data_IF_885253357994
#
_entry.id   IF_885253357994
#
_cell.length_a   1.000
_cell.length_b   1.000
_cell.length_c   1.000
_cell.angle_alpha   90.00
_cell.angle_beta   90.00
_cell.angle_gamma   90.00
#
_symmetry.space_group_name_H-M   'P 1'
#
loop_
_entity.id
_entity.type
_entity.pdbx_description
1 polymer ?
#
# COMPACT_ATOMS: atom_id res chain seq x y z
N UNK A 1 -6.13 -33.66 -18.87
CA UNK A 1 -5.41 -33.37 -17.39
C UNK A 1 -4.04 -32.24 -18.01
N UNK A 2 -3.62 -32.44 -19.42
CA UNK A 2 -2.51 -31.75 -19.98
C UNK A 2 -3.07 -30.25 -20.70
N UNK A 3 -4.31 -30.04 -21.06
CA UNK A 3 -4.60 -29.45 -21.51
C UNK A 3 -5.48 -28.53 -20.94
N UNK A 4 -5.68 -28.69 -19.65
CA UNK A 4 -6.32 -27.95 -18.51
C UNK A 4 -5.17 -26.98 -18.09
N UNK A 5 -3.86 -27.82 -18.08
CA UNK A 5 -2.87 -27.13 -17.37
C UNK A 5 -2.28 -26.12 -18.33
N UNK A 6 -2.36 -26.23 -19.47
CA UNK A 6 -1.70 -25.22 -21.01
C UNK A 6 -2.90 -23.85 -20.58
N UNK A 7 -3.88 -24.52 -20.54
CA UNK A 7 -5.28 -23.22 -20.29
C UNK A 7 -4.70 -22.42 -19.36
N UNK A 8 -4.08 -23.24 -17.51
CA UNK A 8 -4.17 -21.74 -17.00
C UNK A 8 -3.03 -21.86 -16.92
N UNK A 9 -1.79 -22.17 -17.33
CA UNK A 9 -0.47 -21.20 -17.98
C UNK A 9 -1.11 -19.98 -18.76
N UNK A 10 -1.59 -20.12 -19.81
CA UNK A 10 -1.72 -19.28 -20.64
C UNK A 10 -2.74 -17.94 -19.82
N UNK A 11 -3.81 -18.76 -19.24
CA UNK A 11 -4.06 -17.82 -18.17
C UNK A 11 -3.38 -16.43 -17.37
N UNK A 12 -2.33 -17.04 -16.54
CA UNK A 12 -1.59 -16.85 -15.67
C UNK A 12 -0.68 -15.71 -16.39
N UNK A 13 -0.10 -16.42 -17.90
CA UNK A 13 0.67 -15.35 -18.49
C UNK A 13 -0.04 -14.17 -19.06
N UNK A 14 -1.38 -14.07 -19.76
CA UNK A 14 -2.19 -13.82 -19.97
C UNK A 14 -2.46 -12.49 -18.64
N UNK A 15 -2.86 -12.48 -17.69
CA UNK A 15 -3.03 -11.98 -16.22
C UNK A 15 -1.53 -11.41 -16.15
N UNK A 16 -0.20 -11.75 -15.56
CA UNK A 16 0.84 -11.15 -15.47
C UNK A 16 0.94 -10.05 -16.56
N UNK A 17 1.01 -10.27 -17.98
CA UNK A 17 0.80 -9.11 -18.95
C UNK A 17 0.03 -8.04 -18.87
N UNK A 18 -1.05 -8.07 -18.61
CA UNK A 18 -2.10 -7.05 -18.56
C UNK A 18 -1.73 -6.86 -16.83
N UNK A 19 -1.05 -7.29 -16.00
CA UNK A 19 -0.62 -6.29 -14.77
C UNK A 19 0.44 -5.57 -15.12
N UNK A 20 1.56 -6.15 -15.51
CA UNK A 20 2.36 -5.33 -16.29
C UNK A 20 2.11 -3.64 -17.27
N UNK A 21 1.64 -3.92 -17.96
CA UNK A 21 1.01 -3.15 -19.33
C UNK A 21 -0.24 -1.74 -17.88
N UNK A 22 -1.04 -2.49 -17.22
CA UNK A 22 -1.85 -1.59 -16.51
C UNK A 22 -0.79 -0.73 -15.71
N UNK A 23 0.23 -1.37 -14.95
CA UNK A 23 1.33 -0.56 -14.09
C UNK A 23 1.94 0.33 -14.77
N UNK A 24 2.47 0.11 -15.62
CA UNK A 24 3.39 0.78 -16.54
C UNK A 24 2.15 2.05 -17.46
N UNK A 25 1.34 2.26 -17.93
CA UNK A 25 0.08 2.76 -18.07
C UNK A 25 -0.24 3.56 -17.28
N UNK A 26 -0.19 3.52 -15.60
CA UNK A 26 -0.61 4.29 -14.35
C UNK A 26 0.82 4.78 -14.37
N UNK A 27 2.13 4.33 -14.38
CA UNK A 27 3.23 5.47 -13.72
C UNK A 27 3.05 6.55 -14.96
N UNK A 28 2.78 5.73 -16.50
CA UNK A 28 2.74 7.43 -17.60
C UNK A 28 1.70 8.36 -17.29
N UNK A 29 0.24 7.60 -16.67
CA UNK A 29 -0.55 8.53 -16.41
C UNK A 29 -0.31 9.66 -15.03
N UNK A 30 0.07 9.15 -14.28
CA UNK A 30 1.01 10.14 -13.05
C UNK A 30 1.90 10.95 -13.41
N UNK A 31 2.80 10.96 -14.56
CA UNK A 31 3.84 11.72 -15.06
C UNK A 31 3.01 12.56 -16.06
N UNK A 32 1.88 12.59 -16.53
CA UNK A 32 0.63 13.39 -17.59
C UNK A 32 0.19 14.65 -16.33
N UNK A 33 0.36 14.59 -15.02
CA UNK A 33 0.05 15.62 -13.96
C UNK A 33 0.88 16.92 -13.88
N UNK A 34 0.17 17.84 -14.40
CA UNK A 34 1.03 18.98 -14.64
C UNK A 34 2.14 19.11 -13.21
N UNK A 35 3.01 19.15 -13.32
CA UNK A 35 4.18 19.78 -12.20
C UNK A 35 4.04 21.03 -11.88
N UNK A 36 3.16 22.17 -12.09
CA UNK A 36 2.64 23.08 -11.31
C UNK A 36 1.65 22.83 -10.08
N UNK A 37 0.45 21.62 -10.33
CA UNK A 37 -0.51 21.39 -9.57
C UNK A 37 -0.17 20.80 -8.69
N UNK A 38 1.22 19.62 -7.83
CA UNK A 38 1.76 19.74 -7.59
C UNK A 38 3.14 20.27 -6.65
N UNK A 39 3.92 20.82 -7.17
CA UNK A 39 4.89 21.62 -6.51
C UNK A 39 4.95 22.51 -5.34
N UNK A 40 3.45 22.96 -5.19
CA UNK A 40 3.60 23.68 -3.28
C UNK A 40 3.69 22.90 -2.65
N UNK A 41 2.46 21.52 -2.77
CA UNK A 41 2.35 20.60 -2.08
C UNK A 41 4.36 19.32 -1.39
N UNK A 42 4.71 19.71 -2.48
CA UNK A 42 5.48 18.71 -2.86
C UNK A 42 6.90 19.59 -1.96
N UNK A 43 7.10 21.34 -1.84
CA UNK A 43 7.75 22.20 -1.30
C UNK A 43 7.94 21.85 0.14
N UNK A 44 6.18 21.90 0.22
CA UNK A 44 5.91 22.04 1.84
C UNK A 44 6.24 20.73 2.60
N UNK A 45 5.80 19.68 1.85
CA UNK A 45 6.33 18.33 2.01
C UNK A 45 7.63 17.96 2.49
N UNK A 46 8.17 18.73 1.95
CA UNK A 46 9.88 18.63 1.85
C UNK A 46 10.47 19.63 2.90
N UNK A 47 9.95 20.40 3.42
CA UNK A 47 10.44 21.71 4.12
C UNK A 47 9.70 20.78 5.32
N UNK A 48 8.51 20.49 6.04
CA UNK A 48 7.85 20.01 6.89
C UNK A 48 8.88 18.65 7.12
N UNK A 49 9.22 17.51 6.47
CA UNK A 49 10.33 16.50 6.55
C UNK A 49 11.62 16.76 7.00
N UNK A 50 12.04 18.36 6.57
CA UNK A 50 13.35 18.91 7.46
C UNK A 50 13.31 19.32 8.77
N UNK A 51 12.11 19.70 9.09
CA UNK A 51 11.70 20.26 10.44
C UNK A 51 11.68 18.96 11.56
N UNK A 52 11.05 17.79 10.91
CA UNK A 52 10.83 16.53 12.05
C UNK A 52 12.26 15.83 11.77
N UNK A 53 13.22 15.93 10.81
CA UNK A 53 14.50 15.22 10.75
C UNK A 53 14.14 14.08 10.53
N UNK A 54 14.99 13.11 10.08
CA UNK A 54 15.70 12.32 9.14
C UNK A 54 14.78 10.79 9.84
N UNK A 55 14.71 10.32 10.86
CA UNK A 55 14.27 9.38 11.67
C UNK A 55 13.50 9.44 13.10
N UNK A 56 12.86 10.48 12.96
CA UNK A 56 11.50 10.87 14.26
C UNK A 56 11.07 9.36 14.46
N UNK A 57 11.00 9.93 15.84
CA UNK A 57 10.07 8.63 17.02
C UNK A 57 9.09 9.45 17.77
N UNK A 58 7.78 9.00 16.86
CA UNK A 58 6.86 9.76 17.48
C UNK A 58 5.99 9.59 18.58
N UNK A 59 6.72 8.22 19.20
CA UNK A 59 5.63 7.47 19.63
C UNK A 59 6.30 6.38 20.92
N UNK A 60 7.84 6.69 20.75
CA UNK A 60 8.62 6.08 21.73
C UNK A 60 8.85 4.74 21.28
N UNK A 61 10.44 4.25 21.72
CA UNK A 61 10.48 2.92 21.69
C UNK A 61 11.61 2.86 20.63
N UNK A 62 11.98 1.64 19.82
CA UNK A 62 13.18 1.53 19.38
C UNK A 62 13.07 1.77 17.55
N UNK A 63 11.44 1.71 17.47
CA UNK A 63 11.17 1.73 16.20
C UNK A 63 11.13 3.57 15.61
N UNK A 64 11.46 4.05 14.53
CA UNK A 64 11.65 4.99 14.09
C UNK A 64 10.90 5.14 12.71
N UNK A 65 9.86 6.35 11.97
CA UNK A 65 9.62 6.99 11.19
C UNK A 65 11.00 7.16 9.66
N UNK A 66 11.10 6.52 8.67
CA UNK A 66 12.20 6.57 7.22
C UNK A 66 11.68 7.83 6.79
N UNK A 67 12.02 8.89 7.49
CA UNK A 67 11.49 10.67 6.71
C UNK A 67 12.64 10.49 5.81
N UNK A 68 14.11 9.82 5.98
CA UNK A 68 14.89 9.77 4.99
C UNK A 68 14.54 9.64 3.59
N UNK A 69 13.92 8.43 3.58
CA UNK A 69 13.28 7.76 2.47
C UNK A 69 11.96 8.77 1.43
N UNK A 70 11.35 9.43 2.52
CA UNK A 70 9.84 10.15 1.92
C UNK A 70 10.49 11.30 1.59
N UNK A 71 11.51 11.71 2.47
CA UNK A 71 12.12 13.36 1.24
C UNK A 71 12.97 12.82 -0.09
N UNK A 72 13.64 11.65 0.03
CA UNK A 72 14.08 11.42 -1.18
C UNK A 72 13.08 11.34 -2.61
N UNK A 73 11.54 10.27 -1.72
CA UNK A 73 10.51 10.06 -2.79
C UNK A 73 10.15 11.52 -3.16
N UNK A 74 9.95 12.25 -2.83
CA UNK A 74 9.06 13.69 -2.72
C UNK A 74 10.52 15.05 -3.34
N UNK A 75 11.76 14.83 -3.43
CA UNK A 75 12.84 15.25 -4.08
C UNK A 75 12.56 14.98 -5.96
N UNK A 76 12.59 13.30 -5.70
CA UNK A 76 12.68 12.93 -6.99
C UNK A 76 11.19 13.01 -8.03
N UNK A 77 9.92 13.44 -7.52
CA UNK A 77 9.08 13.99 -8.11
C UNK A 77 9.27 15.59 -8.11
N UNK A 78 10.12 15.86 -8.23
CA UNK A 78 10.64 17.33 -8.84
C UNK A 78 10.75 17.75 -10.13
N UNK A 79 10.39 19.26 -10.20
CA UNK A 79 10.72 19.74 -11.91
C UNK A 79 11.31 18.91 -12.68
N UNK A 80 12.57 19.09 -12.18
CA UNK A 80 13.83 18.40 -13.04
C UNK A 80 13.81 17.03 -13.35
N UNK A 81 12.69 16.42 -12.47
CA UNK A 81 12.31 14.73 -13.61
C UNK A 81 10.83 14.84 -13.84
N UNK A 82 10.21 15.96 -13.84
CA UNK A 82 8.76 16.06 -14.47
C UNK A 82 8.31 15.18 -16.06
N UNK A 83 9.54 14.86 -16.91
CA UNK A 83 9.02 14.04 -17.94
C UNK A 83 8.64 12.36 -17.87
N UNK A 84 7.84 12.70 -18.85
CA UNK A 84 7.10 10.94 -18.71
C UNK A 84 8.24 10.07 -18.84
N UNK A 85 9.58 10.27 -19.29
CA UNK A 85 10.62 9.39 -19.75
C UNK A 85 11.30 8.99 -18.01
N UNK A 86 11.10 10.05 -17.53
CA UNK A 86 11.26 9.38 -15.86
C UNK A 86 10.63 8.18 -15.27
N UNK A 87 9.31 8.51 -15.41
CA UNK A 87 8.62 7.51 -14.62
C UNK A 87 9.53 6.11 -14.89
N UNK A 88 9.97 5.92 -15.89
CA UNK A 88 10.63 4.66 -15.44
C UNK A 88 12.30 4.24 -15.49
N UNK A 89 12.85 5.40 -15.20
CA UNK A 89 14.04 5.59 -14.88
C UNK A 89 14.05 6.51 -13.45
N UNK A 90 13.18 6.60 -12.60
CA UNK A 90 13.93 7.56 -11.55
C UNK A 90 13.99 6.44 -10.24
N UNK A 91 14.77 6.75 -9.43
CA UNK A 91 15.66 6.55 -8.58
C UNK A 91 15.52 4.86 -8.35
N UNK A 92 16.47 4.28 -9.33
CA UNK A 92 16.72 2.54 -8.98
C UNK A 92 16.88 2.10 -7.87
N UNK A 93 16.93 2.83 -6.09
CA UNK A 93 16.74 2.04 -5.18
C UNK A 93 15.21 1.20 -4.70
N UNK A 94 14.49 1.80 -5.43
CA UNK A 94 13.05 1.63 -4.92
C UNK A 94 12.35 1.21 -6.66
N UNK A 95 11.60 -0.08 -6.59
CA UNK A 95 10.66 0.23 -7.65
C UNK A 95 9.52 1.68 -7.56
N UNK A 96 9.74 1.81 -8.86
CA UNK A 96 9.13 3.40 -9.15
C UNK A 96 7.50 3.41 -8.80
N UNK A 97 6.86 2.48 -8.86
CA UNK A 97 5.53 2.46 -8.06
C UNK A 97 5.40 3.26 -6.96
N UNK A 98 6.00 3.49 -6.39
CA UNK A 98 5.28 4.34 -4.98
C UNK A 98 5.01 5.79 -5.93
N UNK A 99 5.46 6.32 -6.73
CA UNK A 99 5.35 7.79 -7.52
C UNK A 99 3.82 7.30 -8.12
N UNK A 100 3.71 6.18 -8.26
CA UNK A 100 1.87 6.04 -9.23
C UNK A 100 1.06 6.72 -7.74
N UNK A 101 1.24 6.76 -6.53
CA UNK A 101 0.71 7.07 -5.16
C UNK A 101 0.76 8.36 -4.64
N UNK A 102 2.39 8.74 -4.63
CA UNK A 102 2.52 9.67 -4.12
C UNK A 102 1.83 11.12 -5.10
N UNK A 103 2.30 11.29 -6.47
CA UNK A 103 2.13 11.82 -7.45
C UNK A 103 0.45 12.52 -7.38
N UNK A 104 -0.60 11.56 -7.48
CA UNK A 104 -1.79 12.01 -7.19
C UNK A 104 -2.35 12.35 -5.75
N UNK A 105 -1.15 11.81 -4.91
CA UNK A 105 -2.41 12.33 -3.50
C UNK A 105 -1.00 13.56 -2.98
N UNK A 106 -0.06 14.31 -3.46
CA UNK A 106 0.27 15.39 -3.64
C UNK A 106 -0.85 16.56 -4.35
N UNK A 107 -1.81 15.92 -5.04
CA UNK A 107 -2.78 16.80 -5.51
C UNK A 107 -3.61 17.39 -4.54
N UNK A 108 -3.91 16.40 -3.28
CA UNK A 108 -4.42 16.32 -2.16
C UNK A 108 -4.21 17.47 -1.27
N UNK A 109 -3.14 17.48 -0.68
CA UNK A 109 -2.18 17.66 0.26
C UNK A 109 -0.68 17.32 0.30
N UNK A 110 -0.26 17.90 1.23
CA UNK A 110 1.11 17.96 1.81
C UNK A 110 1.33 16.66 2.61
N UNK A 111 2.43 16.67 2.89
CA UNK A 111 2.71 14.49 3.49
C UNK A 111 2.20 14.71 4.82
N UNK A 112 2.04 16.13 5.40
CA UNK A 112 0.87 15.65 6.82
C UNK A 112 -0.52 15.51 6.07
N UNK A 113 -1.13 16.34 5.52
CA UNK A 113 -2.55 15.28 5.13
C UNK A 113 -2.29 14.15 4.81
N UNK A 114 -1.23 14.06 3.91
CA UNK A 114 -1.22 11.91 3.08
C UNK A 114 -1.17 11.63 3.93
N UNK A 115 -0.29 11.18 5.20
CA UNK A 115 -0.36 10.92 6.24
C UNK A 115 -1.14 10.58 7.33
N UNK A 116 -1.90 11.40 6.87
CA UNK A 116 -3.39 11.49 8.22
C UNK A 116 -4.51 10.50 7.39
N UNK A 117 -4.73 10.47 5.99
CA UNK A 117 -5.56 10.37 5.02
C UNK A 117 -5.32 8.43 5.02
N UNK A 118 -3.44 8.44 4.71
CA UNK A 118 -3.29 7.34 4.68
C UNK A 118 -3.55 6.28 6.22
N UNK A 119 -3.00 6.91 7.41
CA UNK A 119 -3.58 6.47 8.42
C UNK A 119 -5.05 6.21 8.80
N UNK A 120 -5.90 7.47 8.52
CA UNK A 120 -7.39 7.04 8.47
C UNK A 120 -7.64 5.82 7.67
N UNK A 121 -7.51 5.42 6.53
CA UNK A 121 -7.58 4.22 5.60
C UNK A 121 -7.41 3.14 6.49
N UNK A 122 -6.15 2.93 6.74
CA UNK A 122 -5.25 1.81 7.53
C UNK A 122 -6.31 1.51 8.71
N UNK A 123 -6.28 2.63 9.94
CA UNK A 123 -7.39 2.20 10.87
C UNK A 123 -8.98 1.61 10.64
N UNK A 124 -9.32 2.18 9.40
CA UNK A 124 -10.58 1.86 8.92
C UNK A 124 -10.48 0.33 8.49
N UNK A 125 -9.94 -0.01 7.80
CA UNK A 125 -9.65 -1.23 6.83
C UNK A 125 -9.31 -2.30 8.23
N UNK A 126 -8.67 -1.77 8.83
CA UNK A 126 -8.24 -2.80 10.48
C UNK A 126 -9.51 -3.48 11.40
N UNK A 127 -10.01 -1.86 11.57
CA UNK A 127 -11.24 -2.13 12.52
C UNK A 127 -12.37 -3.27 11.75
N UNK A 128 -12.90 -2.48 10.21
CA UNK A 128 -13.20 -3.44 9.24
C UNK A 128 -13.26 -4.84 9.54
N UNK A 129 -11.25 -5.44 9.08
CA UNK A 129 -11.03 -6.37 9.01
C UNK A 129 -11.30 -7.52 10.35
N UNK A 130 -11.03 -6.67 11.30
CA UNK A 130 -11.61 -7.30 13.01
C UNK A 130 -12.75 -7.44 13.19
N UNK A 131 -13.53 -6.71 12.31
CA UNK A 131 -15.51 -6.73 12.92
C UNK A 131 -15.62 -7.90 12.27
N UNK A 132 -15.35 -8.04 10.72
CA UNK A 132 -15.54 -9.19 10.20
C UNK A 132 -14.96 -10.42 10.31
N UNK A 133 -14.10 -10.46 10.98
CA UNK A 133 -13.36 -11.72 12.09
C UNK A 133 -14.15 -12.13 12.70
N UNK A 134 -14.11 -11.50 13.97
CA UNK A 134 -15.27 -11.84 14.73
C UNK A 134 -16.74 -11.67 14.30
N UNK A 135 -17.32 -11.33 13.42
CA UNK A 135 -18.52 -12.04 12.89
C UNK A 135 -19.16 -13.11 12.20
N UNK A 136 -17.75 -13.24 11.42
CA UNK A 136 -18.09 -14.81 10.62
C UNK A 136 -17.75 -15.78 11.15
N UNK A 137 -16.50 -15.60 12.91
CA UNK A 137 -15.99 -16.84 13.28
C UNK A 137 -16.38 -17.03 14.51
N UNK A 138 -15.27 -16.41 15.54
CA UNK A 138 -15.76 -15.73 16.66
C UNK A 138 -14.84 -14.92 17.08
N UNK A 139 -15.63 -13.67 17.90
CA UNK A 139 -14.62 -12.54 18.64
C UNK A 139 -13.41 -12.87 19.24
N UNK A 140 -13.06 -14.23 19.90
CA UNK A 140 -12.02 -14.60 20.19
C UNK A 140 -10.69 -14.73 19.20
N UNK A 141 -11.30 -14.82 18.10
CA UNK A 141 -10.46 -15.04 16.45
C UNK A 141 -9.67 -13.18 15.93
N UNK A 142 -10.72 -12.72 16.07
CA UNK A 142 -10.55 -11.07 15.97
C UNK A 142 -9.47 -10.59 17.25
N UNK A 143 -9.86 -10.91 18.15
CA UNK A 143 -8.70 -10.63 19.01
C UNK A 143 -7.35 -10.91 19.42
N UNK A 144 -7.42 -12.14 18.47
CA UNK A 144 -6.37 -12.74 18.56
C UNK A 144 -5.49 -12.59 16.91
N UNK A 145 -6.15 -12.19 16.03
CA UNK A 145 -5.73 -11.72 14.77
C UNK A 145 -4.86 -9.70 14.80
N UNK A 146 -5.87 -9.08 16.33
CA UNK A 146 -5.42 -7.80 16.62
C UNK A 146 -4.05 -7.77 17.38
N UNK A 147 -4.17 -8.88 18.42
CA UNK A 147 -2.66 -8.84 19.20
C UNK A 147 -1.86 -9.47 18.35
N UNK A 148 -1.84 -10.32 17.25
CA UNK A 148 -0.59 -10.64 16.41
C UNK A 148 -0.23 -9.60 15.71
N UNK A 149 -0.67 -8.65 15.36
CA UNK A 149 -0.59 -7.58 14.60
C UNK A 149 0.26 -5.91 15.45
N UNK A 150 -0.04 -6.44 16.62
CA UNK A 150 0.74 -5.52 17.61
C UNK A 150 2.15 -5.45 17.65
N UNK A 151 3.02 -6.40 17.49
CA UNK A 151 4.64 -6.48 16.91
C UNK A 151 4.46 -5.42 15.84
N UNK A 152 3.84 -4.95 15.24
CA UNK A 152 4.04 -4.40 14.09
C UNK A 152 4.50 -3.18 13.84
N UNK A 153 3.57 -3.01 15.26
CA UNK A 153 3.66 -1.05 15.05
C UNK A 153 2.47 -0.52 14.39
N UNK A 154 1.78 -0.84 14.34
CA UNK A 154 0.34 -0.28 13.58
C UNK A 154 0.44 1.36 13.58
N UNK A 155 0.92 1.98 15.05
CA UNK A 155 0.82 2.92 14.70
C UNK A 155 2.15 3.61 13.89
N UNK A 156 3.11 3.27 13.43
CA UNK A 156 4.04 3.55 12.87
C UNK A 156 3.84 3.32 11.29
N UNK A 157 3.21 2.32 11.29
CA UNK A 157 2.92 1.75 9.87
C UNK A 157 1.56 1.84 9.39
N UNK A 158 0.84 3.19 9.88
CA UNK A 158 0.01 3.62 9.32
C UNK A 158 0.38 4.75 9.22
N UNK A 159 1.37 5.77 9.71
CA UNK A 159 1.84 6.81 9.44
C UNK A 159 3.10 6.78 7.96
N UNK A 160 3.61 5.54 7.61
CA UNK A 160 4.56 5.71 7.05
C UNK A 160 4.16 5.50 5.24
N UNK A 161 4.30 6.11 4.46
CA UNK A 161 3.48 6.04 3.27
C UNK A 161 3.91 4.63 2.64
N UNK A 162 5.92 3.88 3.09
CA UNK A 162 6.49 3.45 1.91
C UNK A 162 5.41 1.87 2.56
N UNK A 163 5.31 2.05 3.59
CA UNK A 163 4.32 0.35 4.53
C UNK A 163 2.71 0.50 4.01
N UNK A 164 1.75 1.65 4.46
CA UNK A 164 0.87 0.94 4.63
C UNK A 164 0.51 0.69 3.52
N UNK A 165 0.50 1.12 2.07
CA UNK A 165 0.44 0.19 0.93
C UNK A 165 0.14 -1.51 0.95
N UNK A 166 1.45 -1.58 1.50
CA UNK A 166 1.16 -3.28 1.47
C UNK A 166 -0.18 -3.87 2.66
N UNK A 167 -0.51 -3.19 3.41
CA UNK A 167 -1.37 -3.33 4.76
C UNK A 167 -2.73 -3.46 3.95
N UNK A 168 -3.10 -2.00 3.27
CA UNK A 168 -4.27 -2.14 2.29
C UNK A 168 -4.77 -3.56 1.54
N UNK A 169 -3.53 -3.39 0.41
CA UNK A 169 -3.42 -4.74 -0.02
C UNK A 169 -3.82 -6.25 0.89
N UNK A 170 -3.47 -5.95 1.62
CA UNK A 170 -3.88 -7.59 2.75
C UNK A 170 -5.07 -7.04 3.28
N UNK A 171 -5.50 -6.42 3.86
CA UNK A 171 -6.87 -6.27 4.13
C UNK A 171 -8.02 -6.15 3.42
N UNK A 172 -7.82 -5.74 2.08
CA UNK A 172 -8.59 -5.63 1.22
C UNK A 172 -8.84 -7.23 0.59
N UNK A 173 -8.05 -8.08 0.55
CA UNK A 173 -7.78 -9.37 -0.06
C UNK A 173 -8.66 -10.17 1.63
N UNK A 174 -8.49 -9.63 2.80
CA UNK A 174 -8.94 -10.48 3.89
C UNK A 174 -10.38 -10.27 3.76
N UNK A 175 -11.16 -8.94 3.68
CA UNK A 175 -12.67 -9.10 3.74
C UNK A 175 -13.24 -8.83 2.59
N UNK A 176 -12.29 -8.86 1.25
CA UNK A 176 -12.77 -9.66 0.24
C UNK A 176 -12.80 -11.46 0.53
N UNK A 177 -11.96 -12.10 0.99
CA UNK A 177 -12.45 -13.34 1.46
C UNK A 177 -13.43 -13.42 2.44
N UNK A 178 -13.71 -13.08 2.99
CA UNK A 178 -14.58 -12.53 4.58
C UNK A 178 -15.96 -12.50 3.95
N UNK A 179 -15.67 -12.05 2.98
CA UNK A 179 -17.35 -11.60 2.20
C UNK A 179 -17.74 -13.03 1.27
N UNK A 180 -16.49 -13.56 0.47
CA UNK A 180 -17.06 -14.52 -0.60
C UNK A 180 -17.26 -15.57 0.65
N UNK A 181 -16.59 -16.12 1.42
CA UNK A 181 -17.19 -17.18 2.32
C UNK A 181 -17.72 -17.21 2.81
N UNK A 182 -19.22 -17.83 3.61
CA UNK A 182 -20.00 -17.80 3.77
C UNK A 182 -19.70 -18.43 4.89
N UNK A 183 -18.96 -19.08 5.56
CA UNK A 183 -19.08 -19.81 6.99
C UNK A 183 -17.27 -20.38 6.62
N UNK A 184 -16.07 -19.57 7.50
CA UNK A 184 -15.01 -20.20 7.77
C UNK A 184 -14.47 -21.30 8.34
N UNK A 185 -15.22 -22.15 8.56
CA UNK A 185 -14.91 -23.56 9.41
C UNK A 185 -13.56 -23.94 9.98
N UNK A 186 -12.55 -23.19 8.85
CA UNK A 186 -10.98 -23.68 8.91
C UNK A 186 -10.36 -22.24 8.84
N UNK A 187 -10.01 -21.13 9.22
CA UNK A 187 -9.54 -19.68 9.22
C UNK A 187 -7.70 -20.70 8.07
N UNK A 188 -7.35 -21.43 9.00
CA UNK A 188 -6.28 -21.98 8.06
C UNK A 188 -6.43 -22.74 7.01
N UNK A 189 -7.31 -22.81 6.19
CA UNK A 189 -7.81 -23.76 5.17
C UNK A 189 -8.31 -22.10 3.93
N UNK A 190 -9.36 -21.74 4.41
CA UNK A 190 -9.28 -20.55 3.82
C UNK A 190 -8.10 -19.86 2.81
N UNK A 191 -7.48 -19.96 3.67
CA UNK A 191 -5.90 -18.98 3.12
C UNK A 191 -5.08 -20.32 2.12
N UNK A 192 -5.38 -21.27 2.15
CA UNK A 192 -4.82 -22.15 1.05
C UNK A 192 -5.34 -22.79 0.26
N UNK A 193 -6.57 -23.65 0.39
CA UNK A 193 -7.68 -24.14 -0.17
C UNK A 193 -8.85 -23.72 -0.80
N UNK A 194 -8.77 -22.34 -1.70
CA UNK A 194 -9.16 -22.58 -2.59
C UNK A 194 -9.33 -23.51 -3.45
N UNK A 195 -9.09 -24.24 -3.69
CA UNK A 195 -9.03 -25.75 -4.74
C UNK A 195 -8.40 -26.94 -3.92
N UNK A 196 -8.71 -27.16 -2.74
CA UNK A 196 -8.69 -28.90 -2.56
C UNK A 196 -10.37 -29.30 -2.31
N UNK A 197 -11.44 -29.22 -3.18
CA UNK A 197 -12.50 -30.13 -3.14
C UNK A 197 -11.87 -31.36 -3.09
N UNK A 198 -11.65 -32.41 -1.87
CA UNK A 198 -11.84 -33.38 -2.06
C UNK A 198 -13.12 -33.90 -1.17
#
# INVERSE_FOLDING_TARGET
MKSNIKHNIKLYLIAFIILIASFSALLVVTFLIPQSAIENNRINSINFLKKEGNYPNPLYGNTKLDNFTDKLMLEQVGPENASIYRAFTLYTRYWNGWAVLLRPLLLIGNITVIRGLLSAIFWILLILSIYLIARRTNIFYGILFFSAMLPARLDLVAVSMQFTHVYFALFIFLIWLLYKEHKIDNVILGFFCHRINC
#
